data_IF_963846922321
#
_entry.id   IF_963846922321
#
_cell.length_a   1.000
_cell.length_b   1.000
_cell.length_c   1.000
_cell.angle_alpha   90.00
_cell.angle_beta   90.00
_cell.angle_gamma   90.00
#
_symmetry.space_group_name_H-M   'P 1'
#
loop_
_entity.id
_entity.type
_entity.pdbx_description
1 polymer ?
#
# COMPACT_ATOMS: atom_id res chain seq x y z
N UNK A 1 -7.50 23.61 1.43
CA UNK A 1 -8.85 23.82 0.68
C UNK A 1 -8.78 21.93 -0.26
N UNK A 2 -9.56 20.94 -0.24
CA UNK A 2 -9.78 20.08 -0.98
C UNK A 2 -10.71 19.99 -1.60
N UNK A 3 -10.54 19.83 -3.44
CA UNK A 3 -11.77 19.65 -4.42
C UNK A 3 -12.06 18.47 -4.37
N UNK A 4 -13.71 18.41 -4.47
CA UNK A 4 -14.69 17.55 -3.66
C UNK A 4 -14.88 17.36 -2.78
N UNK A 5 -14.29 18.07 -1.53
CA UNK A 5 -14.81 17.98 0.13
C UNK A 5 -14.88 19.21 0.75
N UNK A 6 -13.97 20.47 0.37
CA UNK A 6 -14.14 21.42 1.11
C UNK A 6 -14.66 22.78 0.07
N UNK A 7 -14.64 22.84 -1.01
CA UNK A 7 -14.81 22.96 -2.33
C UNK A 7 -15.08 22.17 -3.41
N UNK A 8 -16.11 22.41 -4.47
CA UNK A 8 -16.24 22.02 -5.40
C UNK A 8 -15.58 21.76 -6.16
N UNK A 9 -16.20 20.28 -6.70
CA UNK A 9 -14.91 18.80 -6.94
C UNK A 9 -14.97 19.19 -8.31
N UNK A 10 -14.50 18.05 -8.94
CA UNK A 10 -14.57 17.76 -10.80
C UNK A 10 -15.39 17.05 -11.39
N UNK A 11 -16.27 17.04 -10.84
CA UNK A 11 -17.87 16.17 -11.58
C UNK A 11 -18.71 17.20 -12.03
N UNK A 12 -18.08 17.53 -13.31
CA UNK A 12 -18.55 18.64 -13.77
C UNK A 12 -17.80 18.57 -15.28
N UNK A 13 -18.62 19.04 -16.48
CA UNK A 13 -17.58 19.37 -17.70
C UNK A 13 -16.55 19.80 -17.37
N UNK A 14 -16.13 21.07 -16.57
CA UNK A 14 -14.99 21.76 -16.72
C UNK A 14 -14.96 22.06 -14.93
N UNK A 15 -13.81 22.48 -14.74
CA UNK A 15 -13.39 22.75 -13.05
C UNK A 15 -12.51 23.58 -12.85
N UNK A 16 -12.31 24.66 -12.19
CA UNK A 16 -11.19 25.85 -11.96
C UNK A 16 -10.56 25.50 -10.66
N UNK A 17 -9.44 25.13 -11.19
CA UNK A 17 -8.36 24.61 -9.92
C UNK A 17 -6.58 25.56 -9.88
N UNK A 18 -6.39 25.68 -9.25
CA UNK A 18 -4.90 26.57 -8.78
C UNK A 18 -3.87 25.48 -9.58
N UNK A 19 -3.08 26.72 -10.48
CA UNK A 19 -2.37 26.20 -11.59
C UNK A 19 -1.18 25.42 -10.87
N UNK A 20 -0.65 25.89 -9.41
CA UNK A 20 0.39 25.58 -8.92
C UNK A 20 0.29 23.93 -8.42
N UNK A 21 -1.06 23.27 -8.41
CA UNK A 21 -1.64 22.28 -7.65
C UNK A 21 -1.94 21.34 -8.73
N UNK A 22 -2.17 21.59 -9.82
CA UNK A 22 -2.45 20.56 -11.00
C UNK A 22 -1.31 19.84 -11.76
N UNK A 23 -1.53 18.74 -11.74
CA UNK A 23 -0.25 17.35 -12.29
C UNK A 23 -0.94 17.50 -13.48
N UNK A 24 -0.26 17.40 -14.53
CA UNK A 24 -0.19 16.76 -16.08
C UNK A 24 -0.26 15.47 -16.00
N UNK A 25 -1.26 14.84 -16.89
CA UNK A 25 -1.37 13.74 -17.49
C UNK A 25 -0.17 13.21 -18.08
N UNK A 26 0.41 12.66 -18.50
CA UNK A 26 1.27 12.03 -19.35
C UNK A 26 0.68 12.14 -20.87
N UNK A 27 1.43 12.37 -21.85
CA UNK A 27 0.96 11.86 -23.22
C UNK A 27 0.66 10.37 -23.25
N UNK A 28 -0.45 9.93 -23.92
CA UNK A 28 0.09 8.29 -24.14
C UNK A 28 -0.90 7.63 -23.23
N UNK A 29 -1.05 8.59 -21.56
CA UNK A 29 -1.68 7.57 -20.80
C UNK A 29 -2.94 7.91 -20.71
N UNK A 30 -4.04 7.05 -20.83
CA UNK A 30 -5.43 6.99 -21.36
C UNK A 30 -5.80 7.69 -19.72
N UNK A 31 -6.97 8.80 -20.02
CA UNK A 31 -7.28 9.49 -18.55
C UNK A 31 -8.33 8.97 -17.85
N UNK A 32 -8.89 7.72 -18.30
CA UNK A 32 -9.74 6.65 -17.77
C UNK A 32 -8.86 5.61 -16.91
N UNK A 33 -7.93 5.33 -17.29
CA UNK A 33 -6.70 4.70 -16.60
C UNK A 33 -6.38 5.57 -15.54
N UNK A 34 -5.58 6.85 -15.69
CA UNK A 34 -5.01 7.74 -15.01
C UNK A 34 -5.88 8.21 -13.95
N UNK A 35 -7.73 7.64 -13.85
CA UNK A 35 -8.30 8.61 -12.77
C UNK A 35 -7.85 7.58 -11.36
N UNK A 36 -7.69 6.05 -12.05
CA UNK A 36 -7.19 5.39 -10.92
C UNK A 36 -6.40 5.87 -9.91
N UNK A 37 -4.96 6.13 -10.83
CA UNK A 37 -3.57 6.78 -10.26
C UNK A 37 -3.80 7.68 -8.94
N UNK A 38 -4.71 9.13 -9.61
CA UNK A 38 -4.94 10.03 -8.78
C UNK A 38 -5.09 10.61 -7.27
N UNK A 39 -5.83 8.93 -6.83
CA UNK A 39 -6.10 8.33 -5.88
C UNK A 39 -5.32 7.29 -5.07
N UNK A 40 -5.90 6.32 -5.50
CA UNK A 40 -5.35 4.83 -4.96
C UNK A 40 -3.99 4.24 -5.97
N UNK A 41 -3.89 4.80 -7.10
CA UNK A 41 -2.19 4.64 -7.40
C UNK A 41 -1.40 5.47 -6.68
N UNK A 42 -1.33 7.14 -6.11
CA UNK A 42 -0.16 7.94 -5.85
C UNK A 42 -0.60 7.22 -4.22
N UNK A 43 -1.51 6.96 -3.65
CA UNK A 43 -1.36 6.09 -2.54
C UNK A 43 -0.80 5.55 -2.11
N UNK A 44 -0.85 4.12 -2.78
CA UNK A 44 -0.27 3.45 -2.72
C UNK A 44 1.63 3.05 -3.59
N UNK A 45 1.54 3.57 -4.07
CA UNK A 45 3.11 4.09 -4.45
C UNK A 45 3.90 4.67 -3.74
N UNK A 46 3.51 6.04 -2.72
CA UNK A 46 3.70 6.62 -1.54
C UNK A 46 3.86 5.84 -0.22
N UNK A 47 3.32 4.58 -0.50
CA UNK A 47 3.07 4.08 0.93
C UNK A 47 4.22 3.15 0.87
N UNK A 48 4.65 2.20 -0.58
CA UNK A 48 5.79 1.69 -0.62
C UNK A 48 6.88 2.31 -0.64
N UNK A 49 6.96 3.36 -0.92
CA UNK A 49 8.08 4.04 -0.78
C UNK A 49 8.39 5.07 0.62
N UNK A 50 7.42 5.22 1.54
CA UNK A 50 7.62 5.32 3.19
C UNK A 50 7.75 3.51 3.59
N UNK A 51 7.09 2.77 3.27
CA UNK A 51 7.60 1.33 3.95
C UNK A 51 9.46 1.27 3.84
N UNK A 52 10.18 1.63 2.99
CA UNK A 52 11.52 1.98 2.63
C UNK A 52 12.28 0.73 2.05
N UNK A 53 11.37 -0.17 1.24
CA UNK A 53 11.39 -1.49 1.11
C UNK A 53 12.80 -1.56 -0.02
N UNK A 54 13.95 -2.15 0.44
CA UNK A 54 14.92 -2.03 -1.45
C UNK A 54 14.77 -3.53 -1.94
N UNK A 55 15.53 -3.71 -2.68
CA UNK A 55 14.96 -4.29 -3.92
C UNK A 55 15.59 -5.70 -3.12
N UNK A 56 14.83 -6.92 -3.41
CA UNK A 56 15.06 -8.13 -3.04
C UNK A 56 14.75 -8.11 -1.29
N UNK A 57 14.68 -7.43 -0.85
CA UNK A 57 13.69 -7.33 0.14
C UNK A 57 12.31 -8.12 0.48
N UNK A 58 11.42 -8.20 2.13
CA UNK A 58 10.34 -8.94 1.37
C UNK A 58 9.49 -7.54 2.07
N UNK A 59 8.33 -7.19 1.31
CA UNK A 59 7.46 -6.28 1.96
C UNK A 59 5.84 -7.40 2.07
N UNK A 60 5.19 -7.00 2.84
CA UNK A 60 3.80 -7.75 3.82
C UNK A 60 3.00 -6.47 2.84
N UNK A 61 1.68 -6.80 2.28
CA UNK A 61 0.65 -6.39 1.96
C UNK A 61 -0.54 -7.25 2.34
N UNK A 62 -1.43 -5.99 3.96
CA UNK A 62 -2.38 -6.39 4.11
C UNK A 62 -3.86 -5.75 3.65
N UNK A 63 -4.49 -6.76 2.77
CA UNK A 63 -5.63 -5.73 1.60
C UNK A 63 -5.44 -6.07 -0.01
N UNK A 64 -5.91 -6.89 -0.37
CA UNK A 64 -5.45 -7.21 -1.81
C UNK A 64 -6.44 -6.61 -2.86
N UNK A 65 -7.39 -5.53 -2.12
CA UNK A 65 -8.69 -5.45 -3.09
C UNK A 65 -7.98 -3.85 -4.22
N UNK A 66 -8.49 -3.19 -4.63
CA UNK A 66 -8.07 -2.16 -5.39
C UNK A 66 -6.87 -1.33 -5.24
N UNK A 67 -6.57 -0.86 -3.64
CA UNK A 67 -5.56 -0.23 -3.50
C UNK A 67 -4.05 -1.42 -3.30
N UNK A 68 -4.72 -2.81 -2.60
CA UNK A 68 -3.25 -3.36 -2.57
C UNK A 68 -3.17 -4.04 -3.62
N UNK A 69 -4.20 -4.40 -5.00
CA UNK A 69 -3.53 -4.56 -6.47
C UNK A 69 -2.57 -3.54 -7.17
N UNK A 70 -2.82 -2.40 -6.45
CA UNK A 70 -1.94 -1.48 -7.40
C UNK A 70 -0.34 -1.58 -6.45
N UNK A 71 -0.65 -1.74 -5.12
CA UNK A 71 0.55 -1.98 -4.15
C UNK A 71 1.56 -3.17 -4.61
N UNK A 72 1.01 -3.88 -5.09
CA UNK A 72 1.62 -5.25 -5.14
C UNK A 72 2.37 -4.75 -7.07
N UNK A 73 1.87 -4.25 -7.21
CA UNK A 73 2.26 -3.84 -9.33
C UNK A 73 3.62 -2.59 -8.62
N UNK A 74 3.43 -1.62 -7.88
CA UNK A 74 4.19 -0.51 -7.62
C UNK A 74 5.57 -1.71 -6.66
N UNK A 75 5.15 -2.63 -5.60
CA UNK A 75 6.02 -3.15 -4.78
C UNK A 75 7.24 -3.83 -5.71
N UNK A 76 6.58 -4.68 -6.65
CA UNK A 76 7.27 -5.52 -8.04
C UNK A 76 7.82 -4.83 -8.92
N UNK A 77 7.24 -4.06 -9.49
CA UNK A 77 7.65 -3.62 -10.77
C UNK A 77 8.53 -2.17 -10.17
N UNK A 78 8.48 -1.80 -9.92
CA UNK A 78 8.82 -0.30 -9.41
C UNK A 78 10.53 -0.28 -8.69
N UNK A 79 9.68 -1.48 -6.74
CA UNK A 79 10.89 -1.04 -5.83
C UNK A 79 11.64 -2.65 -6.03
N UNK A 80 11.10 -3.72 -6.67
CA UNK A 80 11.62 -4.54 -7.67
C UNK A 80 11.90 -5.65 -5.60
N UNK A 81 10.93 -5.33 -5.26
CA UNK A 81 10.62 -5.84 -3.97
C UNK A 81 10.58 -7.72 -4.03
N UNK A 82 10.18 -8.78 -3.11
CA UNK A 82 9.51 -9.63 -3.08
C UNK A 82 7.87 -9.10 -2.44
N UNK A 83 6.80 -10.01 -2.43
CA UNK A 83 5.53 -9.28 -2.37
C UNK A 83 5.05 -10.78 -1.81
N UNK A 84 4.28 -10.30 0.03
CA UNK A 84 3.17 -11.32 -0.22
C UNK A 84 2.36 -10.28 -0.19
N UNK A 85 1.21 -10.92 -0.35
CA UNK A 85 -0.25 -10.69 -0.51
C UNK A 85 -1.01 -11.17 1.05
N UNK A 86 -1.79 -10.53 2.03
CA UNK A 86 -2.63 -10.83 2.77
C UNK A 86 -3.99 -10.56 2.85
N UNK A 87 -5.15 -11.72 2.06
CA UNK A 87 -6.31 -11.11 2.28
C UNK A 87 -7.19 -11.83 3.41
N UNK A 88 -8.89 -11.64 2.87
CA UNK A 88 -9.63 -13.14 3.60
C UNK A 88 -10.58 -13.66 2.30
N UNK A 89 -10.50 -12.93 0.78
CA UNK A 89 -11.06 -13.48 -0.31
C UNK A 89 -10.10 -13.95 -0.70
N UNK A 90 -9.90 -15.13 -1.60
CA UNK A 90 -9.87 -15.86 -2.61
C UNK A 90 -9.35 -15.04 -4.26
N UNK A 91 -10.50 -14.67 -5.15
CA UNK A 91 -10.17 -14.40 -5.83
C UNK A 91 -9.57 -12.58 -5.98
N UNK A 92 -9.15 -11.71 -4.84
CA UNK A 92 -8.36 -11.37 -4.44
C UNK A 92 -6.98 -11.49 -4.45
N UNK A 93 -6.81 -12.46 -3.95
CA UNK A 93 -5.21 -12.91 -3.83
C UNK A 93 -5.24 -13.79 -5.50
N UNK A 94 -6.06 -14.47 -5.90
CA UNK A 94 -5.71 -14.80 -7.23
C UNK A 94 -5.51 -13.95 -8.29
N UNK A 95 -6.42 -12.77 -8.21
CA UNK A 95 -5.50 -11.00 -8.90
C UNK A 95 -4.44 -10.63 -8.27
N UNK A 96 -4.50 -11.01 -6.92
CA UNK A 96 -3.09 -10.34 -6.78
C UNK A 96 -1.23 -11.29 -6.90
N UNK A 97 -2.10 -12.57 -6.98
CA UNK A 97 -0.86 -13.36 -7.46
C UNK A 97 -0.53 -13.18 -9.07
N UNK A 98 -1.56 -12.60 -9.99
CA UNK A 98 -1.62 -12.96 -11.21
C UNK A 98 -0.66 -11.24 -11.62
N UNK A 99 -0.89 -10.10 -10.97
CA UNK A 99 -0.11 -9.26 -10.83
C UNK A 99 1.52 -8.98 -10.47
N UNK A 100 1.91 -10.23 -9.43
CA UNK A 100 3.08 -10.43 -9.56
C UNK A 100 3.22 -10.70 -7.95
N UNK A 101 2.60 -11.03 -7.05
CA UNK A 101 2.71 -11.34 -5.37
C UNK A 101 3.27 -12.69 -5.11
N UNK A 102 4.46 -12.74 -4.94
CA UNK A 102 5.33 -14.16 -4.78
C UNK A 102 4.39 -14.80 -4.04
N UNK A 103 3.64 -15.04 -2.49
CA UNK A 103 3.31 -15.45 -1.72
C UNK A 103 1.94 -14.39 -1.65
N UNK A 104 0.73 -15.64 -1.77
CA UNK A 104 -0.41 -14.90 -1.32
C UNK A 104 -1.26 -15.97 0.07
N UNK A 105 -1.56 -15.72 1.01
CA UNK A 105 -1.77 -16.06 2.08
C UNK A 105 -3.90 -15.62 2.58
N UNK A 106 -4.34 -16.33 2.58
CA UNK A 106 -6.02 -16.29 2.93
C UNK A 106 -6.03 -16.26 4.39
N UNK A 107 -5.91 -15.31 5.29
CA UNK A 107 -5.74 -14.67 6.60
C UNK A 107 -7.00 -15.46 7.44
N UNK A 108 -8.17 -15.78 6.69
CA UNK A 108 -9.44 -16.97 7.20
C UNK A 108 -8.73 -18.79 7.32
N UNK A 109 -7.61 -19.05 6.21
CA UNK A 109 -7.15 -20.21 6.34
C UNK A 109 -6.04 -20.48 6.95
N UNK A 110 -5.37 -19.53 8.16
CA UNK A 110 -4.43 -19.56 8.33
C UNK A 110 -4.59 -19.31 9.76
N UNK A 111 -4.31 -19.67 10.74
CA UNK A 111 -4.08 -19.21 12.13
C UNK A 111 -3.34 -18.52 12.88
N UNK A 112 -1.83 -18.45 12.72
CA UNK A 112 -1.10 -17.88 12.56
C UNK A 112 -0.33 -16.66 11.43
N UNK A 113 -1.08 -16.18 10.82
CA UNK A 113 -0.56 -15.55 9.40
C UNK A 113 0.93 -14.79 9.69
N UNK A 114 1.02 -14.01 11.06
CA UNK A 114 2.50 -13.70 11.24
C UNK A 114 3.52 -14.68 11.55
N UNK A 115 3.15 -15.45 11.87
CA UNK A 115 4.06 -16.60 12.24
C UNK A 115 4.61 -17.48 10.71
N UNK A 116 3.39 -17.41 10.04
CA UNK A 116 3.66 -18.30 8.86
C UNK A 116 4.61 -17.33 7.67
N UNK A 117 4.13 -15.64 7.67
CA UNK A 117 5.12 -14.65 7.13
C UNK A 117 6.72 -15.11 7.37
N UNK A 118 7.10 -14.77 9.04
CA UNK A 118 7.86 -14.91 9.62
C UNK A 118 8.84 -16.52 9.02
N UNK A 119 7.99 -17.54 9.36
CA UNK A 119 8.74 -18.68 8.61
C UNK A 119 9.22 -18.66 6.85
N UNK A 120 8.64 -17.91 6.79
CA UNK A 120 8.50 -17.73 4.69
C UNK A 120 9.90 -16.48 4.55
N UNK A 121 10.06 -15.81 5.29
CA UNK A 121 10.95 -14.28 5.05
C UNK A 121 11.75 -14.28 6.33
N UNK A 122 12.05 -15.74 6.98
CA UNK A 122 13.42 -16.17 7.61
C UNK A 122 13.51 -14.86 8.38
N UNK A 123 12.83 -14.65 9.59
CA UNK A 123 12.30 -14.00 10.81
C UNK A 123 11.39 -12.78 10.88
N UNK A 124 10.48 -12.77 9.60
CA UNK A 124 9.61 -11.67 9.29
C UNK A 124 10.06 -10.56 8.06
N UNK A 125 9.13 -10.08 7.25
CA UNK A 125 9.04 -9.31 6.26
C UNK A 125 10.03 -7.90 7.02
N UNK A 126 10.51 -7.02 6.07
CA UNK A 126 11.17 -6.37 6.04
C UNK A 126 10.31 -4.89 6.40
N UNK A 127 9.18 -4.61 5.84
CA UNK A 127 7.91 -3.69 6.09
C UNK A 127 6.86 -4.57 5.73
N UNK A 128 5.71 -4.01 6.08
CA UNK A 128 4.24 -4.09 5.77
C UNK A 128 3.80 -2.49 5.28
N UNK A 129 2.63 -3.07 4.69
CA UNK A 129 1.61 -2.23 4.13
C UNK A 129 0.30 -2.61 4.34
N UNK A 130 -0.38 -1.32 5.24
CA UNK A 130 -1.81 -2.18 5.63
C UNK A 130 -2.97 -1.01 4.68
N UNK A 131 -3.18 -1.66 4.15
CA UNK A 131 -4.60 -1.01 3.11
C UNK A 131 -6.19 -1.68 3.29
N UNK A 132 -6.51 -2.67 4.35
CA UNK A 132 -7.46 -3.33 4.61
C UNK A 132 -8.20 -2.07 5.78
N UNK A 133 -9.65 -2.43 5.50
CA UNK A 133 -10.16 -1.46 6.81
C UNK A 133 -10.47 -2.43 7.80
N UNK A 134 -9.48 -2.93 8.70
CA UNK A 134 -9.37 -4.16 9.53
C UNK A 134 -8.36 -3.61 10.98
N UNK A 135 -8.46 -3.61 12.18
CA UNK A 135 -7.96 -3.72 13.53
C UNK A 135 -6.95 -5.18 13.68
N UNK A 136 -7.48 -5.98 13.03
CA UNK A 136 -7.09 -7.17 13.10
C UNK A 136 -5.56 -7.26 11.95
N UNK A 137 -5.99 -6.94 10.73
CA UNK A 137 -4.80 -6.57 9.53
C UNK A 137 -3.45 -5.92 9.93
N UNK A 138 -4.21 -4.59 10.71
CA UNK A 138 -2.86 -3.99 11.67
C UNK A 138 -2.31 -4.41 12.32
N UNK A 139 -2.92 -5.59 13.68
CA UNK A 139 -2.35 -5.85 14.65
C UNK A 139 -1.42 -6.92 13.88
N UNK A 140 -1.75 -7.72 13.16
CA UNK A 140 -1.04 -8.81 12.22
C UNK A 140 0.10 -8.31 11.39
N UNK A 141 0.10 -7.13 11.11
CA UNK A 141 1.02 -6.61 10.32
C UNK A 141 2.87 -5.89 11.55
N UNK A 142 2.30 -5.60 12.15
CA UNK A 142 3.10 -5.60 13.45
C UNK A 142 4.13 -7.03 13.59
N UNK A 143 2.90 -7.84 14.10
CA UNK A 143 4.00 -9.10 14.61
C UNK A 143 4.36 -9.71 13.17
N UNK A 144 3.91 -9.25 12.17
CA UNK A 144 4.74 -10.06 10.59
C UNK A 144 6.18 -9.57 10.50
N UNK A 145 6.44 -7.69 10.65
CA UNK A 145 7.70 -7.87 10.31
C UNK A 145 9.21 -8.18 11.79
N UNK A 146 9.77 -7.90 10.55
CA UNK A 146 11.20 -7.88 12.02
C UNK A 146 11.85 -7.20 12.74
N UNK A 147 12.73 -7.72 13.49
CA UNK A 147 13.16 -6.21 14.42
C UNK A 147 14.03 -5.42 13.21
N UNK A 148 13.26 -4.25 13.68
CA UNK A 148 13.67 -2.86 12.93
C UNK A 148 12.76 -2.63 11.73
N UNK A 149 11.67 -3.64 11.27
CA UNK A 149 10.86 -3.32 10.44
C UNK A 149 10.02 -2.37 10.44
N UNK A 150 9.37 -1.81 9.41
CA UNK A 150 7.83 -0.71 9.41
C UNK A 150 6.98 -0.71 9.13
N UNK A 151 5.71 -0.68 9.63
CA UNK A 151 4.53 -0.60 9.29
C UNK A 151 4.07 0.72 8.77
N UNK A 152 3.28 0.58 7.33
CA UNK A 152 2.80 1.62 6.96
C UNK A 152 1.29 1.73 7.32
N UNK A 153 0.63 2.35 7.87
CA UNK A 153 -0.76 2.73 7.87
C UNK A 153 -1.13 3.43 7.02
N UNK A 154 -2.27 2.86 5.92
CA UNK A 154 -3.07 3.68 4.55
C UNK A 154 -4.74 3.25 5.12
N UNK A 155 -5.07 1.83 5.33
CA UNK A 155 -6.68 1.64 5.73
C UNK A 155 -7.03 2.64 6.75
N UNK A 156 -8.40 3.12 7.15
CA UNK A 156 -8.67 4.09 7.94
C UNK A 156 -10.20 3.28 8.48
N UNK A 157 -9.76 2.39 9.42
CA UNK A 157 -10.34 1.58 10.63
C UNK A 157 -10.88 2.63 11.41
N UNK A 158 -12.23 2.51 12.06
CA UNK A 158 -12.61 3.59 13.18
C UNK A 158 -12.07 3.18 14.91
N UNK A 159 -11.48 1.30 14.89
CA UNK A 159 -11.03 1.05 15.72
C UNK A 159 -9.54 1.34 15.96
N UNK A 160 -9.18 1.08 17.26
CA UNK A 160 -7.63 1.34 17.70
C UNK A 160 -6.61 0.31 17.39
N UNK A 161 -5.85 -0.02 17.40
CA UNK A 161 -4.62 -0.97 17.08
C UNK A 161 -4.32 -1.00 18.62
N UNK A 162 -3.71 -2.26 18.97
CA UNK A 162 -2.96 -2.66 20.21
C UNK A 162 -1.15 -2.83 19.66
N UNK A 163 -0.75 -1.97 20.24
CA UNK A 163 0.94 -1.72 20.47
C UNK A 163 1.78 -2.30 21.12
N UNK A 164 2.25 -3.38 21.47
CA UNK A 164 3.22 -3.83 22.71
C UNK A 164 4.18 -2.67 22.56
N UNK A 165 4.39 -1.83 23.70
CA UNK A 165 5.81 -0.62 23.98
C UNK A 165 6.72 -2.06 24.01
N UNK A 166 6.54 -2.96 24.63
CA UNK A 166 8.06 -3.82 24.81
C UNK A 166 8.71 -4.29 23.86
N UNK A 167 7.37 -4.87 22.79
CA UNK A 167 7.98 -5.36 21.23
C UNK A 167 8.44 -3.86 20.69
N UNK A 168 7.89 -2.56 20.46
CA UNK A 168 8.30 -1.70 19.66
C UNK A 168 9.19 -1.32 20.15
N UNK A 169 9.72 -1.39 21.48
CA UNK A 169 11.11 -0.46 22.10
C UNK A 169 12.12 -1.78 21.53
N UNK A 170 12.19 -3.14 21.66
CA UNK A 170 13.35 -4.08 22.37
C UNK A 170 12.58 -4.04 20.30
N UNK A 171 12.35 -4.49 19.42
CA UNK A 171 12.47 -4.87 18.33
C UNK A 171 12.80 -3.98 17.58
N UNK A 172 12.48 -2.31 17.78
CA UNK A 172 12.90 -1.57 16.87
C UNK A 172 11.86 -0.54 15.89
N UNK A 173 10.52 -1.32 16.18
CA UNK A 173 9.45 -1.29 15.23
C UNK A 173 8.63 0.10 14.89
N UNK A 174 8.70 0.01 13.41
CA UNK A 174 8.08 1.93 13.28
C UNK A 174 6.80 1.31 12.70
N UNK A 175 5.99 2.34 13.38
CA UNK A 175 4.51 2.79 12.61
C UNK A 175 4.31 3.74 12.22
N UNK A 176 4.36 4.21 11.11
CA UNK A 176 3.37 5.29 10.25
C UNK A 176 2.47 5.38 9.29
N UNK A 177 1.93 6.73 9.58
CA UNK A 177 0.53 6.92 8.91
C UNK A 177 1.30 6.99 7.42
N UNK A 178 0.48 7.44 6.15
CA UNK A 178 0.76 7.28 4.66
C UNK A 178 -0.75 7.86 4.43
N UNK A 179 -0.88 9.48 4.26
CA UNK A 179 -2.52 9.74 3.58
C UNK A 179 -1.93 10.22 1.80
N UNK A 180 -2.22 9.42 0.60
CA UNK A 180 -2.18 10.03 -0.44
C UNK A 180 -1.28 10.04 -0.64
N UNK A 181 -0.27 11.31 -1.47
CA UNK A 181 0.71 11.58 -2.04
C UNK A 181 0.92 13.18 -1.70
N UNK A 182 2.18 13.38 -2.54
CA UNK A 182 2.49 14.67 -2.63
C UNK A 182 2.24 14.51 -3.78
N UNK A 183 2.35 15.99 -5.09
CA UNK A 183 1.97 16.15 -6.32
C UNK A 183 3.61 15.51 -7.17
N UNK A 184 4.90 15.67 -6.78
CA UNK A 184 5.53 14.75 -6.90
C UNK A 184 5.01 13.36 -7.14
N UNK A 185 4.68 12.39 -5.65
CA UNK A 185 4.63 11.59 -5.94
C UNK A 185 3.48 11.00 -6.91
N UNK A 186 2.57 11.62 -7.17
CA UNK A 186 1.44 11.61 -8.46
C UNK A 186 1.81 12.02 -9.74
N UNK A 187 3.31 12.72 -9.87
CA UNK A 187 3.93 12.92 -11.13
C UNK A 187 4.88 11.40 -11.43
N UNK A 188 5.45 10.85 -10.39
CA UNK A 188 6.09 9.57 -10.55
C UNK A 188 5.19 8.52 -11.01
N UNK A 189 3.83 8.44 -10.59
CA UNK A 189 3.04 7.38 -10.41
C UNK A 189 2.54 7.60 -11.64
N UNK A 190 2.04 8.40 -12.30
CA UNK A 190 1.47 8.55 -13.67
C UNK A 190 2.76 8.76 -14.58
N UNK A 191 4.10 8.61 -14.32
CA UNK A 191 5.43 8.26 -15.52
C UNK A 191 4.88 6.31 -15.31
N UNK A 192 5.36 5.85 -14.23
CA UNK A 192 5.47 4.81 -14.19
C UNK A 192 3.90 3.81 -14.57
N UNK A 193 2.50 4.71 -14.60
CA UNK A 193 1.44 4.38 -15.58
C UNK A 193 1.44 4.38 -16.48
N UNK A 194 2.18 5.59 -17.54
CA UNK A 194 2.77 5.37 -18.58
C UNK A 194 3.57 4.49 -19.10
N UNK A 195 4.26 3.92 -18.65
CA UNK A 195 5.79 3.19 -19.00
C UNK A 195 4.93 1.45 -19.33
N UNK A 196 3.74 1.15 -18.00
CA UNK A 196 3.17 -0.01 -18.14
C UNK A 196 3.21 -0.72 -16.84
#
# INVERSE_FOLDING_TARGET
KNAGYSVDGGMAEQCIVTADYAVKVPDGLDPAQASSITCAGVTTYKAIKEAKVEPGQWVVLYGAGGLGNLAVQYAKKVFNAHVIAVDINNDKLALAKEVGADIVINGLEVEDVPGLIKEKTDGGAHSAVVTAVSKVAFNQAVDSVRAGGRVVAVGLPSEMMELSIVKTVLDGIQVIGSLVGTRKDLEEAFQFGAEG
#
